data_IF_881524139138
#
_entry.id   IF_881524139138
#
_cell.length_a   1.000
_cell.length_b   1.000
_cell.length_c   1.000
_cell.angle_alpha   90.00
_cell.angle_beta   90.00
_cell.angle_gamma   90.00
#
_symmetry.space_group_name_H-M   'P 1'
#
loop_
_entity.id
_entity.type
_entity.pdbx_description
1 polymer ?
#
# COMPACT_ATOMS: atom_id res chain seq x y z
N UNK A 1 -1.30 -19.33 15.09
CA UNK A 1 -1.87 -18.35 15.07
C UNK A 1 -2.43 -17.44 16.34
N UNK A 2 -1.96 -16.43 16.07
CA UNK A 2 -1.87 -15.67 17.12
C UNK A 2 -3.94 -15.48 17.40
N UNK A 3 -4.11 -14.97 19.25
CA UNK A 3 -5.43 -15.24 19.57
C UNK A 3 -6.00 -13.88 18.53
N UNK A 4 -4.96 -12.48 18.84
CA UNK A 4 -5.95 -11.25 18.34
C UNK A 4 -5.95 -11.58 17.49
N UNK A 5 -5.26 -12.15 15.99
CA UNK A 5 -5.32 -11.98 14.08
C UNK A 5 -6.98 -13.26 14.05
N UNK A 6 -7.10 -13.88 14.93
CA UNK A 6 -8.50 -14.56 15.07
C UNK A 6 -9.62 -13.89 15.49
N UNK A 7 -9.69 -13.01 16.54
CA UNK A 7 -10.46 -12.06 16.88
C UNK A 7 -10.79 -10.96 15.79
N UNK A 8 -10.10 -10.54 15.05
CA UNK A 8 -9.87 -9.38 14.23
C UNK A 8 -10.32 -10.06 13.44
N UNK A 9 -10.40 -11.08 12.49
CA UNK A 9 -10.55 -11.75 11.30
C UNK A 9 -11.98 -12.49 11.35
N UNK A 10 -12.18 -13.03 12.97
CA UNK A 10 -13.73 -12.63 12.85
C UNK A 10 -14.50 -12.00 12.44
N UNK A 11 -14.63 -10.58 13.06
CA UNK A 11 -15.32 -9.74 13.42
C UNK A 11 -14.79 -8.28 11.89
N UNK A 12 -14.24 -9.34 11.37
CA UNK A 12 -13.50 -8.43 9.59
C UNK A 12 -14.74 -8.04 8.80
N UNK A 13 -14.76 -6.99 8.11
CA UNK A 13 -15.83 -6.58 7.13
C UNK A 13 -15.70 -7.66 6.17
N UNK A 14 -16.94 -8.74 5.64
CA UNK A 14 -17.11 -9.41 4.45
C UNK A 14 -16.36 -8.88 2.97
N UNK A 15 -15.28 -8.48 3.10
CA UNK A 15 -14.39 -8.04 1.67
C UNK A 15 -14.29 -9.48 0.82
N UNK A 16 -14.92 -9.75 -0.38
CA UNK A 16 -14.25 -10.76 -0.88
C UNK A 16 -13.17 -10.96 -1.62
N UNK A 17 -12.43 -9.70 -1.56
CA UNK A 17 -11.00 -9.57 -1.71
C UNK A 17 -9.91 -10.15 -1.29
N UNK A 18 -10.74 -10.35 0.27
CA UNK A 18 -9.47 -10.65 1.40
C UNK A 18 -9.89 -12.51 1.58
N UNK A 19 -9.11 -13.40 0.75
CA UNK A 19 -9.68 -14.62 0.90
C UNK A 19 -8.76 -15.43 2.13
N UNK A 20 -7.92 -14.99 2.98
CA UNK A 20 -7.49 -15.62 3.65
C UNK A 20 -6.61 -14.81 4.71
N UNK A 21 -6.22 -15.18 6.09
CA UNK A 21 -5.81 -14.22 7.38
C UNK A 21 -4.00 -13.94 6.75
N UNK A 22 -3.46 -14.47 6.00
CA UNK A 22 -1.95 -14.61 5.66
C UNK A 22 -2.43 -13.43 4.23
N UNK A 23 -3.33 -13.07 3.48
CA UNK A 23 -3.51 -12.09 2.30
C UNK A 23 -4.03 -10.73 3.54
N UNK A 24 -4.53 -10.81 4.32
CA UNK A 24 -4.47 -9.75 4.95
C UNK A 24 -3.13 -9.05 5.93
N UNK A 25 -2.46 -10.33 5.96
CA UNK A 25 -1.35 -9.85 6.65
C UNK A 25 -0.05 -9.29 5.80
N UNK A 26 -0.29 -9.78 4.32
CA UNK A 26 0.68 -9.34 3.35
C UNK A 26 0.14 -8.07 3.05
N UNK A 27 -1.10 -7.56 2.71
CA UNK A 27 -1.54 -6.35 2.52
C UNK A 27 -1.58 -5.00 3.95
N UNK A 28 -1.37 -5.88 5.00
CA UNK A 28 -1.16 -4.64 6.28
C UNK A 28 0.00 -4.83 6.52
N UNK A 29 1.25 -5.46 5.92
CA UNK A 29 2.29 -5.02 5.90
C UNK A 29 2.84 -4.00 4.56
N UNK A 30 2.24 -3.88 3.71
CA UNK A 30 2.05 -2.62 2.50
C UNK A 30 1.50 -1.40 3.35
N UNK A 31 0.49 -1.42 4.07
CA UNK A 31 -0.04 -0.08 4.88
C UNK A 31 0.73 0.26 6.01
N UNK A 32 1.38 -0.93 6.17
CA UNK A 32 2.42 -0.30 7.73
C UNK A 32 3.66 0.55 7.22
N UNK A 33 4.10 -0.31 6.04
CA UNK A 33 5.15 0.99 5.37
C UNK A 33 5.28 2.07 4.67
N UNK A 34 3.81 2.25 4.16
CA UNK A 34 2.99 3.78 3.65
C UNK A 34 3.20 4.65 4.11
N UNK A 35 2.30 4.68 5.23
CA UNK A 35 2.18 6.01 6.26
C UNK A 35 2.35 5.69 7.80
N UNK A 36 3.02 6.60 8.20
CA UNK A 36 3.38 6.32 9.33
C UNK A 36 2.30 7.01 10.68
N UNK A 37 0.91 7.87 9.36
CA UNK A 37 0.01 8.07 10.39
C UNK A 37 -0.97 7.51 10.42
N UNK A 38 -1.55 7.11 11.53
CA UNK A 38 -2.39 5.49 11.63
C UNK A 38 -3.94 6.06 11.06
N UNK A 39 -4.55 7.85 10.84
CA UNK A 39 -6.03 7.81 10.65
C UNK A 39 -5.68 7.75 8.79
N UNK A 40 -4.81 7.18 8.23
CA UNK A 40 -4.48 7.37 6.98
C UNK A 40 -4.76 5.66 6.35
N UNK A 41 -4.52 4.64 7.52
CA UNK A 41 -4.08 3.48 7.01
C UNK A 41 -5.53 3.24 6.40
N UNK A 42 -6.52 3.07 6.90
CA UNK A 42 -8.08 2.69 5.88
C UNK A 42 -8.02 3.06 4.83
N UNK A 43 -7.53 4.78 4.41
CA UNK A 43 -7.74 4.67 2.98
C UNK A 43 -6.79 4.24 2.30
N UNK A 44 -5.55 3.93 2.77
CA UNK A 44 -4.27 3.37 2.01
C UNK A 44 -4.99 1.78 1.94
N UNK A 45 -5.13 1.82 2.87
CA UNK A 45 -5.68 -0.35 2.82
C UNK A 45 -6.93 -0.01 1.45
N UNK A 46 -7.66 1.19 1.44
CA UNK A 46 -9.00 1.14 0.55
C UNK A 46 -8.09 1.13 -1.23
N UNK A 47 -7.15 2.21 -0.93
CA UNK A 47 -6.71 2.25 -2.29
C UNK A 47 -5.86 1.34 -3.17
N UNK A 48 -5.38 0.09 -1.81
CA UNK A 48 -4.65 -1.27 -2.81
C UNK A 48 -6.39 -2.46 -2.56
N UNK A 49 -6.92 -2.33 -1.93
CA UNK A 49 -8.39 -3.48 -2.50
C UNK A 49 -8.76 -2.87 -3.94
N UNK A 50 -9.26 -1.75 -3.64
CA UNK A 50 -9.53 -1.02 -5.21
C UNK A 50 -9.14 -1.36 -6.34
N UNK A 51 -7.86 -1.26 -6.14
CA UNK A 51 -6.51 -1.71 -7.42
C UNK A 51 -6.63 -2.92 -7.33
N UNK A 52 -6.88 -3.95 -6.20
CA UNK A 52 -6.65 -5.09 -6.39
C UNK A 52 -8.23 -5.92 -7.28
N UNK A 53 -9.29 -5.03 -7.01
CA UNK A 53 -10.23 -5.17 -7.22
C UNK A 53 -10.61 -5.44 -8.59
N UNK A 54 -9.91 -4.34 -9.44
CA UNK A 54 -9.70 -3.67 -10.86
C UNK A 54 -8.82 -4.35 -11.76
N UNK A 55 -8.03 -5.21 -11.02
CA UNK A 55 -6.67 -5.99 -11.66
C UNK A 55 -5.56 -4.79 -11.61
N UNK A 56 -5.06 -3.70 -11.28
CA UNK A 56 -4.75 -2.53 -11.31
C UNK A 56 -3.14 -3.20 -10.14
N UNK A 57 -2.34 -2.55 -10.82
CA UNK A 57 -0.51 -3.00 -10.32
C UNK A 57 -0.61 -1.95 -9.21
N UNK A 58 -0.34 -2.95 -7.65
CA UNK A 58 -0.43 -1.94 -6.67
C UNK A 58 1.07 -0.78 -6.65
N UNK A 59 2.09 -1.04 -7.20
CA UNK A 59 2.70 -0.36 -7.66
C UNK A 59 3.53 0.99 -6.10
N UNK A 60 4.08 0.08 -5.29
CA UNK A 60 4.30 0.28 -3.69
C UNK A 60 5.86 0.64 -3.91
N UNK A 61 6.72 1.71 -3.41
CA UNK A 61 8.39 1.33 -3.22
C UNK A 61 8.90 0.53 -2.21
N UNK A 62 8.03 0.41 -0.72
CA UNK A 62 8.62 -0.57 0.37
C UNK A 62 8.53 -2.04 -0.31
N UNK A 63 7.43 -2.43 -1.87
CA UNK A 63 8.11 -3.84 -1.93
C UNK A 63 9.20 -4.16 -2.96
N UNK A 64 9.35 -2.85 -3.40
CA UNK A 64 10.40 -2.99 -4.18
C UNK A 64 11.88 -3.20 -3.51
N UNK A 65 11.46 -2.16 -2.75
CA UNK A 65 12.93 -1.54 -1.52
C UNK A 65 13.13 -3.20 -1.19
N UNK A 66 11.91 -4.02 -0.37
CA UNK A 66 12.17 -5.21 0.35
C UNK A 66 12.48 -6.68 -1.25
N UNK A 67 11.94 -6.52 -2.42
CA UNK A 67 13.05 -7.39 -3.57
C UNK A 67 14.15 -7.12 -3.85
N UNK A 68 14.77 -5.91 -3.52
CA UNK A 68 15.99 -5.39 -3.56
C UNK A 68 17.36 -6.31 -2.32
N UNK A 69 16.56 -6.74 -1.65
CA UNK A 69 17.19 -6.69 -0.29
C UNK A 69 18.55 -5.88 -0.09
N UNK A 70 19.94 -6.64 0.39
CA UNK A 70 21.20 -6.12 0.56
C UNK A 70 21.72 -5.06 -0.90
N UNK A 71 20.86 -5.31 -2.10
CA UNK A 71 21.21 -4.53 -3.48
C UNK A 71 20.74 -2.60 -2.98
N UNK A 72 19.64 -2.56 -1.91
CA UNK A 72 19.06 -1.39 -1.75
C UNK A 72 20.21 -0.94 -1.02
N UNK A 73 20.76 0.26 -1.67
CA UNK A 73 21.74 1.46 -0.95
C UNK A 73 21.36 2.58 0.02
N UNK A 74 20.20 2.29 0.05
CA UNK A 74 19.34 3.37 1.36
C UNK A 74 18.71 4.51 -0.10
N UNK A 75 18.77 4.61 -1.40
CA UNK A 75 18.00 4.96 -2.04
C UNK A 75 17.44 4.77 -3.52
N UNK A 76 16.40 4.55 -3.83
CA UNK A 76 15.40 3.86 -4.67
C UNK A 76 15.45 4.35 -6.11
N UNK A 77 15.65 4.06 -7.06
CA UNK A 77 16.61 4.38 -8.60
C UNK A 77 14.90 4.49 -9.40
N UNK A 78 14.66 4.95 -10.48
CA UNK A 78 13.93 4.71 -10.91
C UNK A 78 14.12 3.52 -12.33
N UNK A 79 15.45 3.15 -12.17
CA UNK A 79 16.27 1.91 -13.12
C UNK A 79 15.43 0.79 -12.33
N UNK A 80 15.09 0.65 -10.50
CA UNK A 80 15.02 -0.43 -9.52
C UNK A 80 13.64 -0.24 -9.71
N UNK A 81 12.57 0.26 -10.09
CA UNK A 81 11.14 -0.28 -10.23
C UNK A 81 10.89 -0.83 -11.50
N UNK A 82 11.95 -0.83 -12.53
CA UNK A 82 11.32 -1.51 -13.74
C UNK A 82 12.18 -3.19 -13.73
N UNK A 83 13.25 -3.74 -12.34
CA UNK A 83 13.50 -4.56 -12.48
C UNK A 83 12.36 -5.45 -11.92
N UNK A 84 12.33 -6.84 -12.63
CA UNK A 84 11.29 -7.59 -12.27
C UNK A 84 11.80 -8.78 -11.58
N UNK A 85 11.08 -8.65 -10.01
CA UNK A 85 11.04 -9.72 -9.23
C UNK A 85 9.97 -10.23 -8.53
N UNK A 86 9.70 -11.20 -7.91
CA UNK A 86 8.65 -11.68 -6.86
C UNK A 86 7.89 -10.39 -6.29
N UNK A 87 8.20 -9.57 -5.52
CA UNK A 87 8.29 -8.84 -4.81
C UNK A 87 7.87 -7.11 -5.66
N UNK A 88 8.17 -7.30 -6.74
CA UNK A 88 7.95 -6.05 -7.45
C UNK A 88 6.66 -5.82 -7.84
N UNK A 89 5.98 -5.10 -7.48
CA UNK A 89 4.44 -4.34 -7.81
C UNK A 89 4.22 -3.54 -8.72
N UNK A 90 5.62 -2.79 -9.06
CA UNK A 90 5.35 -2.09 -10.36
C UNK A 90 5.37 -3.01 -11.58
N UNK A 91 5.74 -4.20 -11.85
CA UNK A 91 6.28 -5.56 -12.75
C UNK A 91 4.82 -6.31 -12.54
N UNK A 92 4.35 -6.47 -11.65
CA UNK A 92 3.61 -7.91 -11.57
C UNK A 92 2.13 -7.44 -10.79
N UNK A 93 1.22 -7.88 -11.11
CA UNK A 93 -0.41 -8.04 -10.37
C UNK A 93 -0.65 -8.61 -8.85
N UNK A 94 -1.33 -8.08 -8.48
CA UNK A 94 -1.73 -8.98 -6.99
C UNK A 94 -0.75 -8.39 -5.99
N UNK A 95 -0.82 -9.12 -5.06
CA UNK A 95 -0.71 -9.43 -3.39
C UNK A 95 1.49 -9.62 -3.82
N UNK A 96 2.37 -9.27 -3.57
CA UNK A 96 3.31 -9.71 -3.02
C UNK A 96 3.51 -11.24 -2.75
N UNK A 97 4.31 -12.26 -2.89
CA UNK A 97 3.79 -13.42 -2.06
C UNK A 97 4.33 -13.99 -0.48
N UNK A 98 4.56 -12.56 0.32
CA UNK A 98 4.76 -12.63 1.52
C UNK A 98 4.42 -10.76 1.84
N UNK A 99 4.62 -11.31 3.70
CA UNK A 99 4.23 -9.60 4.23
C UNK A 99 6.16 -9.07 3.57
N UNK A 100 6.36 -7.85 3.88
CA UNK A 100 7.57 -7.31 4.07
C UNK A 100 7.87 -6.73 4.85
N UNK A 101 7.00 -6.64 5.74
CA UNK A 101 7.04 -6.01 7.31
C UNK A 101 6.17 -6.67 8.29
N UNK A 102 6.79 -6.99 9.55
CA UNK A 102 5.63 -7.05 10.59
C UNK A 102 4.36 -6.06 10.95
N UNK A 103 3.28 -5.80 10.55
CA UNK A 103 2.07 -4.97 10.35
C UNK A 103 1.84 -4.79 11.86
N UNK A 104 1.61 -3.69 12.00
CA UNK A 104 0.83 -3.23 13.51
C UNK A 104 -0.60 -4.12 13.90
N UNK A 105 -0.90 -3.77 14.69
CA UNK A 105 -2.71 -3.85 14.85
C UNK A 105 -3.13 -3.04 14.80
N UNK A 106 -2.96 -1.75 14.22
CA UNK A 106 -3.82 -0.60 13.31
C UNK A 106 -3.90 -0.84 12.00
N UNK A 107 -2.31 -1.35 11.35
CA UNK A 107 -2.52 -1.47 9.93
C UNK A 107 -3.28 -2.75 9.62
N UNK A 108 -3.16 -3.60 10.41
CA UNK A 108 -4.20 -5.11 10.58
C UNK A 108 -5.88 -4.49 10.45
N UNK A 109 -5.85 -3.94 11.40
CA UNK A 109 -7.21 -3.22 11.95
C UNK A 109 -7.41 -2.46 10.53
N UNK A 110 -7.10 -1.27 10.08
CA UNK A 110 -7.60 -1.30 8.52
C UNK A 110 -7.12 -1.72 7.34
N UNK A 111 -7.08 -3.21 7.29
CA UNK A 111 -7.26 -4.01 6.01
C UNK A 111 -8.19 -4.69 6.26
N UNK A 112 -8.71 -4.84 7.66
CA UNK A 112 -9.82 -5.78 7.86
C UNK A 112 -11.01 -4.53 7.87
N UNK A 113 -10.89 -3.37 7.90
CA UNK A 113 -12.12 -2.69 8.25
C UNK A 113 -11.65 -1.08 7.53
N UNK A 114 -11.36 -1.32 6.00
CA UNK A 114 -10.94 -0.55 5.37
C UNK A 114 -11.86 0.73 4.84
N UNK A 115 -11.37 1.81 4.72
CA UNK A 115 -12.45 3.12 4.33
C UNK A 115 -13.44 2.97 3.10
N UNK A 116 -14.46 3.38 3.19
CA UNK A 116 -15.59 3.33 2.10
C UNK A 116 -15.20 4.62 0.67
N UNK A 117 -14.48 4.04 -0.19
CA UNK A 117 -14.05 4.74 -1.03
C UNK A 117 -13.83 4.15 -2.37
N UNK A 118 -13.72 5.09 -3.78
CA UNK A 118 -13.13 5.06 -4.85
C UNK A 118 -11.77 5.17 -5.17
N UNK A 119 -11.32 5.67 -4.46
CA UNK A 119 -9.55 6.33 -4.41
C UNK A 119 -8.80 5.04 -4.84
N UNK A 120 -8.23 5.60 -5.90
CA UNK A 120 -7.09 4.67 -6.81
C UNK A 120 -5.83 5.56 -6.82
N UNK A 121 -5.51 6.72 -5.80
CA UNK A 121 -3.98 6.81 -6.05
C UNK A 121 -3.96 7.66 -4.94
N UNK A 122 -2.73 7.66 -4.29
CA UNK A 122 -2.58 8.90 -3.22
C UNK A 122 -1.28 9.41 -3.47
N UNK A 123 -0.80 10.70 -3.22
CA UNK A 123 0.27 11.13 -3.25
C UNK A 123 0.84 12.40 -2.27
N UNK A 124 1.93 12.12 -1.23
CA UNK A 124 2.16 12.80 -0.40
C UNK A 124 2.33 14.72 -0.64
N UNK A 125 1.35 15.31 0.57
CA UNK A 125 1.18 16.57 0.65
C UNK A 125 2.63 17.76 1.37
N UNK A 126 3.99 16.63 1.82
CA UNK A 126 4.89 17.03 2.15
C UNK A 126 4.67 17.53 3.25
N UNK A 127 3.46 17.50 4.26
CA UNK A 127 3.43 17.67 5.99
C UNK A 127 3.45 16.51 6.56
N UNK A 128 3.88 15.39 5.95
CA UNK A 128 3.43 13.97 6.68
C UNK A 128 2.06 13.57 6.14
N UNK A 129 1.11 13.95 5.43
CA UNK A 129 0.01 13.50 5.06
C UNK A 129 -0.23 12.97 3.56
N UNK A 130 -1.06 12.41 3.17
CA UNK A 130 -1.50 12.02 1.63
C UNK A 130 -2.51 12.65 0.86
N UNK A 131 -2.71 13.20 0.12
CA UNK A 131 -3.85 13.24 -1.12
C UNK A 131 -4.19 12.29 -1.45
N UNK A 132 -5.60 11.65 -1.55
CA UNK A 132 -6.15 10.92 -2.32
C UNK A 132 -7.30 11.35 -3.36
N UNK A 133 -7.26 10.08 -4.30
CA UNK A 133 -7.64 10.56 -5.54
C UNK A 133 -8.28 8.97 -6.53
N UNK A 134 -9.22 9.95 -7.07
CA UNK A 134 -10.08 8.56 -7.96
C UNK A 134 -9.49 7.97 -9.10
N UNK A 135 -8.91 9.28 -10.07
CA UNK A 135 -8.57 9.36 -11.57
C UNK A 135 -7.03 9.83 -11.50
N UNK A 136 -6.78 9.11 -12.69
CA UNK A 136 -5.04 9.61 -12.53
C UNK A 136 -4.73 11.04 -12.92
N UNK A 137 -5.91 11.68 -14.00
CA UNK A 137 -6.04 12.93 -13.92
C UNK A 137 -5.92 13.80 -12.64
N UNK A 138 -6.90 13.55 -11.54
CA UNK A 138 -6.58 14.15 -10.66
C UNK A 138 -5.38 13.97 -9.66
N UNK A 139 -4.75 12.77 -9.86
CA UNK A 139 -4.08 12.46 -9.52
C UNK A 139 -2.56 13.22 -9.46
N UNK A 140 -2.61 13.19 -10.87
CA UNK A 140 -1.15 14.46 -11.63
C UNK A 140 -1.41 15.91 -11.14
N UNK A 141 -2.62 15.98 -11.28
CA UNK A 141 -3.15 17.68 -10.80
C UNK A 141 -2.21 17.48 -9.52
N UNK A 142 -2.33 16.57 -8.37
CA UNK A 142 -1.47 16.61 -6.98
C UNK A 142 -0.26 16.47 -6.91
N UNK A 143 0.19 15.45 -7.77
CA UNK A 143 1.47 15.40 -8.39
C UNK A 143 2.52 16.96 -8.43
N UNK A 144 1.49 17.91 -9.48
CA UNK A 144 2.07 19.11 -9.63
C UNK A 144 1.60 20.02 -8.78
N UNK A 145 0.85 19.53 -7.35
CA UNK A 145 0.52 20.58 -6.15
C UNK A 145 1.69 20.10 -5.53
N UNK A 146 1.62 19.39 -4.85
CA UNK A 146 2.32 18.55 -3.60
C UNK A 146 3.95 17.98 -3.91
N UNK A 147 4.50 17.85 -4.95
CA UNK A 147 5.19 17.53 -5.04
C UNK A 147 6.86 18.46 -6.37
N UNK A 148 6.15 19.43 -6.71
CA UNK A 148 6.89 20.53 -7.42
C UNK A 148 7.19 21.06 -6.65
N UNK A 149 8.33 20.95 -6.48
CA UNK A 149 9.40 22.68 -5.54
C UNK A 149 9.93 22.72 -6.46
N UNK A 150 10.00 23.83 -7.37
CA UNK A 150 11.38 24.63 -7.80
C UNK A 150 12.60 24.47 -7.18
N UNK A 151 13.42 23.55 -7.50
CA UNK A 151 15.02 23.51 -6.85
C UNK A 151 15.18 25.41 -6.72
N UNK A 152 15.27 25.17 -5.92
CA UNK A 152 16.55 26.98 -5.19
C UNK A 152 17.67 26.40 -5.33
#
# INVERSE_FOLDING_TARGET
>A
MDSHLRQLWQNREQDPLIHTPYEALILASLVEKESAVVSEQPLIAAVFLNRLKIGMRLQTDPTVIFGLGSRYSGKLHHQDLKIDNVYNTYTRHGLPPTPIAYPSKTALQAVLHPAHTDDLYFVAKGDGAHYFSKTLAQHNQAVLKYQHHPSQ
#
